data_IF_347547316995
#
_entry.id   IF_347547316995
#
_cell.length_a   1.000
_cell.length_b   1.000
_cell.length_c   1.000
_cell.angle_alpha   90.00
_cell.angle_beta   90.00
_cell.angle_gamma   90.00
#
_symmetry.space_group_name_H-M   'P 1'
#
loop_
_entity.id
_entity.type
_entity.pdbx_description
1 polymer ?
#
# COMPACT_ATOMS: atom_id res chain seq x y z
N UNK A 1 -28.12 0.19 8.86
CA UNK A 1 -26.54 0.13 8.64
C UNK A 1 -25.64 -0.45 9.52
N UNK A 2 -24.42 -1.23 8.71
CA UNK A 2 -23.94 -1.31 9.55
C UNK A 2 -22.56 -1.09 10.05
N UNK A 3 -22.10 -1.31 11.57
CA UNK A 3 -20.79 -0.55 12.43
C UNK A 3 -19.75 -0.01 11.12
N UNK A 4 -18.89 -1.01 10.44
CA UNK A 4 -18.31 -1.03 9.34
C UNK A 4 -18.67 0.34 8.43
N UNK A 5 -20.02 0.24 7.86
CA UNK A 5 -20.10 0.92 6.60
C UNK A 5 -20.22 2.37 7.17
N UNK A 6 -20.79 2.67 8.50
CA UNK A 6 -20.77 3.89 9.06
C UNK A 6 -19.70 4.39 9.28
N UNK A 7 -18.33 3.79 10.00
CA UNK A 7 -17.19 4.44 10.26
C UNK A 7 -16.51 4.63 8.66
N UNK A 8 -16.52 3.69 7.70
CA UNK A 8 -16.05 3.91 6.96
C UNK A 8 -16.58 5.51 5.80
N UNK A 9 -18.10 5.70 5.90
CA UNK A 9 -19.03 6.54 4.59
C UNK A 9 -18.69 7.91 5.99
N UNK A 10 -18.46 7.97 6.83
CA UNK A 10 -18.17 9.55 7.82
C UNK A 10 -16.64 9.39 7.06
N UNK A 11 -15.86 8.31 7.35
CA UNK A 11 -14.34 8.65 6.60
C UNK A 11 -14.07 9.22 5.39
N UNK A 12 -14.55 8.84 4.71
CA UNK A 12 -14.88 9.13 3.20
C UNK A 12 -15.62 10.75 3.23
N UNK A 13 -16.44 10.97 4.19
CA UNK A 13 -17.03 12.27 4.06
C UNK A 13 -16.18 13.12 4.01
N UNK A 14 -15.06 13.05 5.35
CA UNK A 14 -14.31 13.78 5.89
C UNK A 14 -12.67 13.68 5.04
N UNK A 15 -12.68 12.87 5.01
CA UNK A 15 -11.54 12.46 3.95
C UNK A 15 -11.76 13.56 2.50
N UNK A 16 -12.52 13.47 1.53
CA UNK A 16 -12.70 14.49 0.39
C UNK A 16 -12.95 15.53 0.68
N UNK A 17 -13.77 16.08 1.78
CA UNK A 17 -13.53 17.79 2.48
C UNK A 17 -11.65 17.95 2.11
N UNK A 18 -11.05 17.25 3.12
CA UNK A 18 -9.88 17.24 3.36
C UNK A 18 -9.36 17.47 2.06
N UNK A 19 -9.21 16.01 1.23
CA UNK A 19 -8.34 16.33 0.25
C UNK A 19 -8.83 17.52 -0.98
N UNK A 20 -9.76 18.03 -1.10
CA UNK A 20 -10.23 19.08 -2.42
C UNK A 20 -9.88 20.08 -1.60
N UNK A 21 -9.76 20.39 0.20
CA UNK A 21 -9.65 22.12 0.69
C UNK A 21 -8.27 22.27 0.56
N UNK A 22 -7.11 21.01 1.06
CA UNK A 22 -5.73 21.04 0.74
C UNK A 22 -5.20 21.25 -0.12
N UNK A 23 -5.87 20.34 -1.11
CA UNK A 23 -5.27 20.67 -2.82
C UNK A 23 -5.51 22.17 -2.83
N UNK A 24 -6.83 22.91 -2.74
CA UNK A 24 -7.32 23.95 -3.41
C UNK A 24 -6.11 25.01 -2.62
N UNK A 25 -5.75 25.16 -1.08
CA UNK A 25 -4.98 25.77 -0.55
C UNK A 25 -3.64 26.21 -0.91
N UNK A 26 -3.02 24.71 -1.50
CA UNK A 26 -1.61 24.07 -1.91
C UNK A 26 -1.59 25.00 -3.37
N UNK A 27 -2.80 24.81 -4.41
CA UNK A 27 -2.42 25.43 -5.45
C UNK A 27 -2.76 26.37 -5.50
N UNK A 28 -3.91 27.46 -4.88
CA UNK A 28 -3.92 28.80 -4.71
C UNK A 28 -2.43 29.51 -4.52
N UNK A 29 -2.14 29.38 -3.19
CA UNK A 29 -1.18 29.62 -2.43
C UNK A 29 0.76 29.72 -3.08
N UNK A 30 0.72 28.10 -3.74
CA UNK A 30 1.66 28.46 -4.70
C UNK A 30 1.59 28.59 -6.62
N UNK A 31 0.27 29.44 -7.11
CA UNK A 31 0.29 29.47 -8.49
C UNK A 31 1.18 30.29 -9.47
N UNK A 32 1.75 30.96 -8.60
CA UNK A 32 2.82 32.02 -9.30
C UNK A 32 4.21 30.79 -9.39
N UNK A 33 4.76 30.10 -8.39
CA UNK A 33 5.36 28.57 -8.52
C UNK A 33 5.30 27.83 -9.45
N UNK A 34 4.10 27.78 -9.72
CA UNK A 34 3.31 26.64 -11.14
C UNK A 34 3.42 27.40 -12.31
N UNK A 35 2.89 28.26 -12.33
CA UNK A 35 3.35 29.09 -13.33
C UNK A 35 4.79 29.73 -13.95
N UNK A 36 5.74 29.61 -12.52
CA UNK A 36 6.59 30.14 -13.27
C UNK A 36 7.73 28.81 -13.28
N UNK A 37 7.60 27.59 -13.44
CA UNK A 37 8.04 26.12 -13.26
C UNK A 37 7.29 25.53 -15.07
N UNK A 38 6.10 26.26 -15.53
CA UNK A 38 5.83 26.27 -17.04
C UNK A 38 6.46 26.89 -17.53
N UNK A 39 6.84 28.29 -17.18
CA UNK A 39 7.67 29.34 -18.27
C UNK A 39 8.53 28.81 -18.06
N UNK A 40 9.33 28.82 -17.30
CA UNK A 40 10.86 27.79 -16.91
C UNK A 40 10.88 26.49 -18.02
N UNK A 41 10.03 25.84 -17.81
CA UNK A 41 9.69 24.71 -19.10
C UNK A 41 9.91 24.98 -20.29
N UNK A 42 8.54 26.25 -20.44
CA UNK A 42 8.83 26.44 -22.04
C UNK A 42 10.51 27.49 -22.77
N UNK A 43 11.03 27.91 -21.36
CA UNK A 43 12.21 28.55 -21.84
C UNK A 43 13.27 27.81 -22.15
N UNK A 44 13.06 26.71 -21.37
CA UNK A 44 14.78 25.62 -21.43
C UNK A 44 14.18 25.21 -22.52
N UNK A 45 13.43 24.24 -23.12
CA UNK A 45 12.52 23.62 -24.13
C UNK A 45 12.45 24.94 -25.74
N UNK A 46 12.75 26.13 -25.72
CA UNK A 46 12.81 26.45 -26.65
C UNK A 46 14.26 27.07 -26.96
N UNK A 47 14.83 27.10 -25.39
CA UNK A 47 16.06 27.17 -25.61
C UNK A 47 17.63 26.11 -26.62
N UNK A 48 16.78 24.67 -26.09
CA UNK A 48 17.38 23.61 -26.65
C UNK A 48 16.88 23.63 -28.11
N UNK A 49 15.54 24.10 -28.54
CA UNK A 49 15.00 23.85 -29.80
C UNK A 49 15.79 24.98 -30.95
N UNK A 50 16.38 26.07 -30.10
CA UNK A 50 17.37 27.14 -30.68
C UNK A 50 18.81 27.02 -30.84
N UNK A 51 19.21 26.05 -30.24
CA UNK A 51 20.89 25.38 -30.01
C UNK A 51 20.56 24.16 -31.09
N UNK A 52 19.32 23.49 -31.61
CA UNK A 52 19.54 22.44 -32.34
C UNK A 52 20.27 21.48 -31.46
N UNK A 53 20.01 21.40 -29.85
CA UNK A 53 20.05 20.66 -29.35
C UNK A 53 18.91 19.07 -29.54
N UNK A 54 17.77 19.79 -29.70
CA UNK A 54 16.65 18.97 -30.41
C UNK A 54 16.27 18.89 -31.76
N UNK A 55 16.32 17.98 -32.26
CA UNK A 55 15.51 17.83 -33.53
C UNK A 55 14.38 17.88 -33.42
N UNK A 56 13.55 19.13 -33.65
CA UNK A 56 11.74 19.13 -33.30
C UNK A 56 11.63 18.72 -35.04
N UNK A 57 10.35 18.06 -35.44
CA UNK A 57 9.93 17.97 -36.29
C UNK A 57 8.54 18.68 -35.88
N UNK A 58 7.66 19.15 -36.51
CA UNK A 58 6.70 20.07 -35.81
C UNK A 58 5.82 18.83 -35.43
N UNK A 59 5.34 17.44 -35.34
CA UNK A 59 4.82 16.58 -34.75
C UNK A 59 5.45 16.30 -33.09
N UNK A 60 6.71 16.68 -33.44
CA UNK A 60 7.01 16.71 -31.90
C UNK A 60 6.74 17.92 -30.75
N UNK A 61 7.27 19.18 -31.26
CA UNK A 61 6.57 20.14 -30.88
C UNK A 61 5.03 20.44 -30.21
N UNK A 62 4.08 19.60 -31.20
CA UNK A 62 2.55 19.82 -30.70
C UNK A 62 2.48 18.17 -29.51
N UNK A 63 3.44 17.32 -29.41
CA UNK A 63 3.47 16.47 -28.38
C UNK A 63 3.71 17.17 -26.97
N UNK A 64 4.93 18.34 -27.34
CA UNK A 64 5.31 18.55 -25.90
C UNK A 64 3.99 19.86 -25.41
N UNK A 65 3.93 20.35 -26.37
CA UNK A 65 2.57 21.93 -26.09
C UNK A 65 1.23 20.69 -25.54
N UNK A 66 0.87 19.90 -25.84
CA UNK A 66 0.01 19.00 -25.35
C UNK A 66 0.01 18.30 -23.75
N UNK A 67 1.35 17.89 -23.79
CA UNK A 67 1.86 17.35 -22.44
C UNK A 67 1.68 18.17 -21.46
N UNK A 68 2.49 19.91 -21.61
CA UNK A 68 2.36 20.92 -21.41
C UNK A 68 0.44 21.40 -20.90
N UNK A 69 -0.47 21.36 -21.49
CA UNK A 69 -1.44 21.70 -21.92
C UNK A 69 -2.12 20.61 -20.31
N UNK A 70 -1.77 19.55 -20.63
CA UNK A 70 -2.69 18.26 -19.83
C UNK A 70 -1.99 18.56 -18.40
N UNK A 71 -0.69 18.44 -17.99
CA UNK A 71 0.07 18.50 -16.81
C UNK A 71 -0.43 20.45 -16.18
N UNK A 72 -0.77 21.16 -16.88
CA UNK A 72 -1.31 22.57 -16.15
C UNK A 72 -2.98 22.50 -15.93
N UNK A 73 -3.45 21.49 -16.79
CA UNK A 73 -4.73 21.51 -16.57
C UNK A 73 -5.09 20.24 -15.34
N UNK A 74 -4.11 19.26 -15.40
CA UNK A 74 -4.64 18.91 -13.94
C UNK A 74 -3.92 19.51 -12.93
N UNK A 75 -2.77 20.15 -12.92
CA UNK A 75 -2.27 20.25 -11.50
C UNK A 75 -3.17 21.79 -10.91
N UNK A 76 -3.77 22.25 -11.83
CA UNK A 76 -4.55 23.25 -11.60
C UNK A 76 -5.92 23.71 -10.64
N UNK A 77 -6.48 22.73 -11.96
CA UNK A 77 -8.27 22.28 -12.14
C UNK A 77 -8.42 20.44 -11.06
N UNK A 78 -8.85 21.26 -10.16
CA UNK A 78 -9.34 20.42 -9.25
C UNK A 78 -10.57 19.22 -10.33
N UNK A 79 -11.43 19.65 -10.82
CA UNK A 79 -12.53 18.96 -11.93
C UNK A 79 -11.88 17.66 -12.49
N UNK A 80 -10.20 17.88 -13.52
CA UNK A 80 -8.94 17.24 -13.86
C UNK A 80 -8.94 16.01 -13.18
N UNK A 81 -7.77 16.80 -12.00
CA UNK A 81 -7.62 15.89 -10.91
C UNK A 81 -8.50 15.40 -9.95
N UNK A 82 -9.37 15.71 -9.87
CA UNK A 82 -10.31 14.39 -9.25
C UNK A 82 -10.75 13.25 -9.98
N UNK A 83 -11.02 13.36 -11.13
CA UNK A 83 -11.18 12.66 -12.60
C UNK A 83 -9.82 11.43 -12.97
N UNK A 84 -9.22 11.89 -13.12
CA UNK A 84 -7.80 11.37 -13.30
C UNK A 84 -7.00 10.54 -12.00
N UNK A 85 -7.05 11.77 -10.76
CA UNK A 85 -6.35 10.74 -9.65
C UNK A 85 -7.42 9.98 -8.69
N UNK A 86 -8.23 11.13 -8.26
CA UNK A 86 -8.85 11.04 -7.13
C UNK A 86 -10.17 9.83 -7.08
N UNK A 87 -10.93 9.79 -8.16
CA UNK A 87 -11.42 8.63 -8.36
C UNK A 87 -10.65 7.15 -9.30
N UNK A 88 -10.04 7.47 -9.53
CA UNK A 88 -8.93 6.02 -9.74
C UNK A 88 -8.46 5.69 -9.01
N UNK A 89 -7.93 6.25 -7.93
CA UNK A 89 -6.98 5.64 -6.50
C UNK A 89 -8.30 5.94 -5.15
N UNK A 90 -9.33 6.25 -4.97
CA UNK A 90 -10.16 6.37 -3.96
C UNK A 90 -11.18 5.41 -4.39
N UNK A 91 -12.27 5.50 -5.41
CA UNK A 91 -13.07 5.33 -5.71
C UNK A 91 -12.80 3.51 -7.01
N UNK A 92 -11.77 3.96 -7.22
CA UNK A 92 -11.55 2.29 -8.66
C UNK A 92 -11.19 1.15 -7.26
N UNK A 93 -10.91 1.21 -6.10
CA UNK A 93 -10.74 -0.31 -5.51
C UNK A 93 -11.73 -0.35 -5.13
N UNK A 94 -13.39 0.30 -4.31
CA UNK A 94 -14.02 -0.11 -4.33
C UNK A 94 -15.02 -0.92 -5.51
N UNK A 95 -14.40 -0.61 -6.71
CA UNK A 95 -15.21 -0.99 -7.86
C UNK A 95 -14.69 -2.27 -8.08
N UNK A 96 -13.26 -3.00 -8.20
CA UNK A 96 -12.64 -4.13 -8.11
C UNK A 96 -12.62 -5.11 -7.05
N UNK A 97 -12.83 -4.23 -5.89
CA UNK A 97 -13.88 -5.23 -4.79
C UNK A 97 -15.21 -6.01 -5.11
N UNK A 98 -16.01 -4.92 -5.48
CA UNK A 98 -17.00 -5.29 -6.01
C UNK A 98 -17.08 -6.70 -7.13
N UNK A 99 -16.08 -6.37 -8.36
CA UNK A 99 -16.03 -7.58 -9.12
C UNK A 99 -15.54 -8.41 -8.78
N UNK A 100 -14.07 -8.69 -7.44
CA UNK A 100 -13.97 -10.03 -6.90
C UNK A 100 -15.09 -10.51 -5.83
N UNK A 101 -15.80 -10.03 -5.63
CA UNK A 101 -16.74 -10.32 -4.44
C UNK A 101 -18.17 -10.83 -4.73
N UNK A 102 -18.58 -9.94 -6.11
CA UNK A 102 -19.88 -10.23 -6.48
C UNK A 102 -20.44 -9.55 -6.21
N UNK A 103 -20.36 -8.18 -5.63
CA UNK A 103 -21.41 -7.13 -5.62
C UNK A 103 -20.91 -6.71 -4.38
N UNK A 104 -20.33 -7.23 -3.63
CA UNK A 104 -19.55 -6.19 -1.78
C UNK A 104 -18.41 -5.30 -2.78
N UNK A 105 -18.62 -3.85 -1.81
CA UNK A 105 -17.70 -3.16 -1.38
C UNK A 105 -16.97 -3.11 -0.37
N UNK A 106 -15.73 -2.19 0.00
CA UNK A 106 -15.38 -2.10 1.22
C UNK A 106 -16.25 -2.00 2.97
N UNK A 107 -17.20 -1.58 2.25
CA UNK A 107 -18.39 -0.69 3.16
C UNK A 107 -19.04 -2.14 3.81
N UNK A 108 -19.70 -2.76 2.70
CA UNK A 108 -20.64 -3.71 2.70
C UNK A 108 -20.19 -5.13 3.18
N UNK A 109 -19.21 -5.33 2.23
CA UNK A 109 -18.19 -6.70 2.89
C UNK A 109 -17.50 -6.87 4.25
N UNK A 110 -17.61 -6.41 4.90
CA UNK A 110 -16.52 -6.15 6.48
C UNK A 110 -17.48 -6.01 6.98
N UNK A 111 -18.70 -5.55 7.23
CA UNK A 111 -20.41 -5.81 7.54
C UNK A 111 -20.61 -7.23 7.64
N UNK A 112 -20.49 -7.75 6.14
CA UNK A 112 -21.08 -9.18 6.02
C UNK A 112 -20.04 -10.23 6.87
N UNK A 113 -18.62 -9.98 6.69
CA UNK A 113 -17.76 -10.93 7.64
C UNK A 113 -18.02 -10.88 8.59
N UNK A 114 -18.44 -9.68 9.49
CA UNK A 114 -18.44 -9.31 10.80
C UNK A 114 -20.08 -10.30 11.37
N UNK A 115 -21.03 -10.21 10.80
CA UNK A 115 -22.06 -10.80 10.68
C UNK A 115 -22.35 -12.30 10.44
N UNK A 116 -21.37 -12.80 9.51
CA UNK A 116 -21.06 -14.18 9.54
C UNK A 116 -20.57 -14.89 10.51
N UNK A 117 -19.38 -14.68 11.49
CA UNK A 117 -18.62 -14.48 12.24
C UNK A 117 -19.67 -14.65 13.22
N UNK A 118 -20.11 -13.71 13.47
CA UNK A 118 -21.16 -13.73 14.92
C UNK A 118 -22.21 -14.65 14.77
N UNK A 119 -23.19 -14.59 13.50
CA UNK A 119 -24.10 -15.67 13.56
C UNK A 119 -23.51 -17.21 13.52
N UNK A 120 -22.04 -17.68 13.04
CA UNK A 120 -21.84 -18.66 13.81
C UNK A 120 -21.33 -18.91 14.82
N UNK A 121 -20.98 -18.25 16.06
CA UNK A 121 -20.99 -17.83 16.69
C UNK A 121 -22.16 -18.13 17.63
N UNK A 122 -23.16 -17.66 17.43
CA UNK A 122 -24.49 -17.39 18.26
C UNK A 122 -25.25 -19.14 17.72
N UNK A 123 -25.34 -19.43 16.15
CA UNK A 123 -25.72 -21.11 16.25
C UNK A 123 -24.98 -22.07 17.26
N UNK A 124 -24.02 -21.93 17.69
CA UNK A 124 -22.98 -22.92 18.78
C UNK A 124 -23.81 -22.10 20.28
N UNK A 125 -23.76 -21.15 20.04
CA UNK A 125 -24.48 -20.85 21.61
C UNK A 125 -26.07 -21.68 21.76
N UNK A 126 -26.73 -21.36 20.84
CA UNK A 126 -28.40 -22.15 20.63
C UNK A 126 -27.85 -23.23 21.07
N UNK A 127 -27.14 -24.40 20.57
CA UNK A 127 -26.86 -25.21 20.99
C UNK A 127 -26.29 -26.06 22.10
N UNK A 128 -25.96 -24.78 22.64
CA UNK A 128 -24.74 -24.78 23.98
C UNK A 128 -25.65 -24.95 25.25
N UNK A 129 -25.80 -26.17 26.38
CA UNK A 129 -26.17 -26.39 27.47
C UNK A 129 -25.33 -25.09 28.27
N UNK A 130 -25.78 -24.71 29.83
CA UNK A 130 -25.32 -23.73 30.43
C UNK A 130 -23.84 -24.56 31.21
N UNK A 131 -23.46 -25.79 30.63
CA UNK A 131 -22.40 -26.91 31.35
C UNK A 131 -21.11 -26.85 30.38
N UNK A 132 -21.67 -26.80 29.13
CA UNK A 132 -20.53 -27.03 28.16
C UNK A 132 -19.40 -25.97 28.17
N UNK A 133 -18.46 -26.53 28.72
CA UNK A 133 -17.45 -25.64 28.45
C UNK A 133 -16.75 -25.40 27.01
N UNK A 134 -16.75 -26.40 26.61
CA UNK A 134 -16.10 -26.70 25.13
C UNK A 134 -17.33 -25.64 24.37
N UNK A 135 -18.27 -25.79 24.29
CA UNK A 135 -18.94 -25.03 23.28
C UNK A 135 -19.41 -23.32 23.57
N UNK A 136 -18.62 -23.41 24.74
CA UNK A 136 -18.94 -21.37 24.91
C UNK A 136 -17.59 -21.44 24.74
N UNK A 137 -16.37 -22.35 24.83
CA UNK A 137 -15.11 -21.67 24.75
C UNK A 137 -14.73 -21.41 23.29
N UNK A 138 -15.64 -22.36 22.35
CA UNK A 138 -15.44 -22.39 20.95
C UNK A 138 -16.43 -20.99 20.20
N UNK A 139 -17.08 -20.83 20.73
CA UNK A 139 -18.23 -19.48 20.10
C UNK A 139 -17.60 -18.63 20.68
N UNK A 140 -16.78 -18.31 21.97
CA UNK A 140 -16.08 -16.58 22.52
C UNK A 140 -14.87 -16.66 21.34
N UNK A 141 -14.03 -17.88 21.35
CA UNK A 141 -12.81 -17.76 20.19
C UNK A 141 -13.32 -17.17 18.61
N UNK A 142 -14.90 -17.77 18.50
CA UNK A 142 -14.89 -17.00 17.04
C UNK A 142 -15.08 -15.88 17.18
N UNK A 143 -15.75 -15.33 18.15
CA UNK A 143 -16.15 -14.16 18.55
C UNK A 143 -15.21 -13.16 18.40
N UNK A 144 -14.08 -13.49 19.45
CA UNK A 144 -12.96 -12.93 19.71
C UNK A 144 -11.68 -12.75 18.00
N UNK A 145 -12.09 -13.70 17.49
CA UNK A 145 -11.18 -13.95 15.67
C UNK A 145 -11.79 -12.85 14.85
N UNK A 146 -13.15 -13.23 14.99
CA UNK A 146 -14.03 -12.18 14.08
C UNK A 146 -13.78 -11.05 14.60
N UNK A 147 -13.91 -10.89 15.39
CA UNK A 147 -13.52 -8.77 15.61
C UNK A 147 -12.29 -8.29 15.98
N UNK A 148 -11.39 -9.42 16.12
CA UNK A 148 -9.85 -8.90 15.67
C UNK A 148 -9.15 -8.94 14.53
N UNK A 149 -10.08 -9.80 13.59
CA UNK A 149 -10.03 -10.01 12.23
C UNK A 149 -9.99 -8.49 11.41
N UNK A 150 -11.76 -8.29 11.59
CA UNK A 150 -12.42 -7.01 11.37
C UNK A 150 -11.99 -5.99 11.80
N UNK A 151 -11.62 -5.83 13.36
CA UNK A 151 -11.00 -4.35 13.20
C UNK A 151 -9.54 -4.63 12.81
N UNK A 152 -8.66 -5.60 12.37
CA UNK A 152 -7.47 -5.07 11.60
C UNK A 152 -7.63 -4.74 10.51
N UNK A 153 -8.76 -5.27 9.41
CA UNK A 153 -9.13 -4.95 8.37
C UNK A 153 -9.38 -3.80 8.39
N UNK A 154 -10.25 -3.43 9.35
CA UNK A 154 -11.26 -1.66 9.33
C UNK A 154 -10.05 -0.84 9.31
N UNK A 155 -8.39 -1.26 10.11
CA UNK A 155 -7.47 0.07 10.61
C UNK A 155 -7.04 -0.29 8.72
N UNK A 156 -6.57 -1.40 8.07
CA UNK A 156 -5.89 -1.33 7.10
C UNK A 156 -6.58 -0.34 6.16
N UNK A 157 -7.86 -0.27 5.89
CA UNK A 157 -9.10 0.62 5.10
C UNK A 157 -8.54 1.90 5.34
N UNK A 158 -9.07 2.37 6.56
CA UNK A 158 -9.05 3.67 7.31
C UNK A 158 -7.46 4.17 6.97
N UNK A 159 -6.29 3.41 7.15
CA UNK A 159 -4.72 3.75 6.97
C UNK A 159 -4.47 4.14 5.45
N UNK A 160 -5.02 3.07 4.55
CA UNK A 160 -5.28 3.29 2.98
C UNK A 160 -5.41 4.66 2.96
N UNK A 161 -6.70 4.89 3.15
CA UNK A 161 -7.62 6.37 2.93
C UNK A 161 -7.04 7.33 3.43
N UNK A 162 -6.57 7.34 4.65
CA UNK A 162 -5.71 8.49 5.18
C UNK A 162 -4.75 8.76 4.45
N UNK A 163 -3.70 7.53 4.12
CA UNK A 163 -2.71 8.05 3.17
C UNK A 163 -2.51 8.90 2.19
N UNK A 164 -4.11 8.27 1.33
CA UNK A 164 -4.54 8.13 0.02
C UNK A 164 -4.50 9.91 -0.19
N UNK A 165 -5.59 10.70 0.70
CA UNK A 165 -6.04 11.66 1.34
C UNK A 165 -5.03 12.31 1.15
N UNK A 166 -3.66 12.25 2.07
CA UNK A 166 -2.32 13.36 2.48
C UNK A 166 -1.64 13.41 0.93
N UNK A 167 -1.21 12.29 0.26
CA UNK A 167 -0.60 12.41 -1.15
C UNK A 167 -1.20 12.72 -1.84
N UNK A 168 -2.57 12.54 -2.26
CA UNK A 168 -3.68 13.21 -3.37
C UNK A 168 -3.71 15.06 -2.86
N UNK A 169 -3.76 15.04 -1.41
CA UNK A 169 -3.91 16.94 -1.53
C UNK A 169 -2.43 17.41 -1.94
N UNK A 170 -0.98 16.51 -1.95
CA UNK A 170 -0.15 17.36 -2.46
C UNK A 170 0.38 16.71 -4.10
N UNK A 171 -0.54 16.46 -4.59
CA UNK A 171 -0.46 15.92 -5.88
C UNK A 171 -0.39 17.05 -6.99
N UNK A 172 -0.37 17.95 -6.86
CA UNK A 172 -0.09 19.25 -7.52
C UNK A 172 0.86 19.38 -7.68
N UNK A 173 1.95 19.52 -6.83
CA UNK A 173 3.53 19.50 -6.88
C UNK A 173 4.08 18.61 -7.48
N UNK A 174 3.91 17.41 -7.83
CA UNK A 174 4.43 15.82 -8.28
C UNK A 174 3.92 16.35 -9.77
N UNK A 175 2.46 16.63 -9.82
CA UNK A 175 2.35 16.89 -11.41
C UNK A 175 3.40 17.76 -12.06
N UNK A 176 3.58 18.96 -11.99
CA UNK A 176 3.96 19.76 -12.32
C UNK A 176 5.57 19.42 -12.14
N UNK A 177 6.41 18.51 -11.69
CA UNK A 177 7.57 18.06 -11.45
C UNK A 177 7.66 16.94 -12.69
N UNK A 178 6.48 16.49 -12.98
CA UNK A 178 6.44 15.39 -14.61
C UNK A 178 6.84 16.07 -15.84
N UNK A 179 7.11 17.51 -15.74
CA UNK A 179 7.28 18.47 -16.86
C UNK A 179 8.74 18.63 -16.98
N UNK A 180 9.96 18.08 -16.08
CA UNK A 180 11.56 17.88 -16.00
C UNK A 180 11.91 16.64 -16.42
N UNK A 181 12.67 16.42 -17.10
CA UNK A 181 12.89 14.81 -17.04
C UNK A 181 13.93 14.62 -15.49
N UNK A 182 14.95 15.28 -15.33
CA UNK A 182 15.28 15.76 -13.68
C UNK A 182 14.23 15.08 -12.57
N UNK A 183 13.01 15.31 -12.71
CA UNK A 183 12.37 15.11 -11.62
C UNK A 183 11.41 13.93 -11.57
N UNK A 184 11.17 13.69 -12.67
CA UNK A 184 10.22 12.92 -13.16
C UNK A 184 10.16 11.57 -12.74
N UNK A 185 11.36 11.07 -12.07
CA UNK A 185 11.40 9.99 -10.84
C UNK A 185 10.28 10.51 -9.55
N UNK A 186 10.52 11.49 -9.40
CA UNK A 186 9.66 11.88 -7.72
C UNK A 186 7.87 11.61 -8.51
N UNK A 187 7.85 12.11 -9.38
CA UNK A 187 6.19 12.08 -10.10
C UNK A 187 6.26 9.91 -10.04
N UNK A 188 6.96 9.80 -10.81
CA UNK A 188 6.77 8.12 -10.90
C UNK A 188 6.34 7.28 -9.27
N UNK A 189 7.47 7.79 -8.32
CA UNK A 189 7.38 7.30 -6.43
C UNK A 189 6.34 8.09 -6.01
N UNK A 190 5.90 9.23 -6.48
CA UNK A 190 4.29 9.30 -5.81
C UNK A 190 3.29 8.73 -6.64
N UNK A 191 3.12 8.41 -7.88
CA UNK A 191 2.33 7.38 -8.44
C UNK A 191 2.22 6.04 -7.70
N UNK A 192 3.28 5.33 -7.80
CA UNK A 192 3.96 4.23 -6.96
C UNK A 192 3.46 4.07 -5.49
N UNK A 193 2.98 5.14 -4.93
CA UNK A 193 2.89 5.27 -3.36
C UNK A 193 1.14 5.53 -3.33
N UNK A 194 0.56 6.07 -4.49
CA UNK A 194 -0.66 5.97 -4.77
C UNK A 194 -1.10 4.89 -4.97
N UNK A 195 -0.45 4.20 -5.96
CA UNK A 195 -0.58 2.52 -6.31
C UNK A 195 -1.06 1.81 -5.20
N UNK A 196 0.49 1.74 -4.01
CA UNK A 196 0.82 0.98 -3.13
C UNK A 196 -0.70 1.14 -2.40
N UNK A 197 -0.97 2.46 -1.96
CA UNK A 197 -2.21 2.02 -0.71
C UNK A 197 -3.70 1.72 -1.51
N UNK A 198 -3.78 2.67 -3.44
CA UNK A 198 -4.66 1.33 -3.74
C UNK A 198 -5.18 -0.10 -3.46
N UNK A 199 -3.79 -0.40 -3.29
CA UNK A 199 -3.83 -1.80 -3.88
C UNK A 199 -4.54 -2.61 -2.58
N UNK A 200 -3.73 -1.91 -1.11
CA UNK A 200 -4.16 -2.69 -0.01
C UNK A 200 -5.93 -2.53 0.36
N UNK A 201 -6.59 -2.05 0.01
CA UNK A 201 -8.20 -2.36 0.16
C UNK A 201 -8.52 -3.65 -0.80
N UNK A 202 -7.99 -3.59 -1.93
CA UNK A 202 -8.44 -5.03 -2.89
C UNK A 202 -7.44 -6.25 -2.59
N UNK A 203 -6.26 -5.80 -1.74
CA UNK A 203 -5.84 -7.09 -1.23
C UNK A 203 -6.54 -7.48 0.11
N UNK A 204 -6.58 -6.99 1.01
CA UNK A 204 -6.99 -7.04 2.20
C UNK A 204 -9.08 -7.58 1.84
N UNK A 205 -9.68 -7.29 0.86
CA UNK A 205 -10.85 -8.14 0.80
C UNK A 205 -10.43 -9.08 -0.27
N UNK A 206 -9.65 -9.24 -1.09
CA UNK A 206 -9.66 -10.73 -1.69
C UNK A 206 -8.96 -11.35 -0.75
N UNK A 207 -8.18 -11.36 0.34
CA UNK A 207 -7.94 -12.32 1.24
C UNK A 207 -9.04 -12.85 2.44
N UNK A 208 -9.68 -11.54 3.03
CA UNK A 208 -11.28 -12.14 3.52
C UNK A 208 -12.33 -13.33 2.50
N UNK A 209 -12.43 -12.64 1.89
CA UNK A 209 -13.41 -13.24 0.85
C UNK A 209 -12.87 -14.69 0.84
N UNK A 210 -11.29 -14.71 0.48
CA UNK A 210 -10.86 -16.06 0.39
C UNK A 210 -11.22 -16.77 2.02
N UNK A 211 -10.50 -16.42 2.67
CA UNK A 211 -10.19 -17.30 4.18
C UNK A 211 -12.38 -17.22 4.46
N UNK A 212 -13.22 -16.11 4.00
CA UNK A 212 -14.66 -16.33 4.10
C UNK A 212 -14.94 -17.78 4.14
N UNK A 213 -14.39 -18.57 2.37
CA UNK A 213 -14.86 -19.68 2.01
C UNK A 213 -14.06 -20.71 2.49
N UNK A 214 -13.01 -20.54 2.73
CA UNK A 214 -12.45 -21.90 4.12
C UNK A 214 -13.32 -21.94 5.34
N UNK A 215 -13.69 -20.71 5.90
CA UNK A 215 -14.09 -20.58 7.38
C UNK A 215 -15.44 -21.08 7.39
N UNK A 216 -16.12 -20.95 6.31
CA UNK A 216 -17.78 -21.31 6.14
C UNK A 216 -17.95 -23.05 6.31
N UNK A 217 -16.60 -23.99 5.12
CA UNK A 217 -16.50 -25.28 5.56
C UNK A 217 -16.52 -25.58 7.22
N UNK A 218 -15.33 -25.04 7.61
CA UNK A 218 -15.01 -25.44 8.93
C UNK A 218 -16.37 -24.80 10.28
N UNK A 219 -17.06 -23.60 9.99
CA UNK A 219 -18.22 -23.22 10.85
C UNK A 219 -19.34 -24.29 10.47
N UNK A 220 -19.88 -24.93 9.53
CA UNK A 220 -20.80 -25.75 8.65
C UNK A 220 -20.72 -26.92 9.94
N UNK A 221 -19.25 -27.56 9.83
CA UNK A 221 -18.52 -28.59 10.67
C UNK A 221 -18.82 -28.57 12.01
N UNK A 222 -18.62 -27.79 12.49
CA UNK A 222 -18.09 -27.50 14.12
C UNK A 222 -19.75 -27.04 14.30
N UNK A 223 -21.11 -26.23 13.73
CA UNK A 223 -22.09 -26.30 14.24
C UNK A 223 -22.71 -27.44 13.93
N UNK A 224 -22.47 -28.17 13.11
CA UNK A 224 -23.12 -29.66 13.41
C UNK A 224 -22.53 -30.94 14.20
N UNK A 225 -21.40 -30.65 14.27
CA UNK A 225 -21.13 -31.33 15.38
C UNK A 225 -21.40 -31.07 17.14
N UNK A 226 -21.80 -29.63 16.83
CA UNK A 226 -22.51 -28.90 18.35
C UNK A 226 -23.56 -29.60 18.17
N UNK A 227 -24.62 -29.75 17.14
CA UNK A 227 -26.10 -29.58 17.02
C UNK A 227 -26.06 -31.70 17.65
N UNK A 228 -25.10 -32.28 17.04
CA UNK A 228 -25.38 -33.61 17.42
C UNK A 228 -24.76 -34.30 18.80
N UNK A 229 -24.25 -32.99 19.97
CA UNK A 229 -23.62 -33.22 21.02
C UNK A 229 -22.23 -34.04 20.94
N UNK A 230 -21.23 -33.82 19.89
CA UNK A 230 -20.26 -34.66 19.67
C UNK A 230 -18.88 -33.58 19.40
N UNK A 231 -18.79 -32.99 19.83
CA UNK A 231 -18.65 -30.79 20.09
C UNK A 231 -17.44 -31.41 20.89
N UNK A 232 -15.88 -31.61 20.66
CA UNK A 232 -14.80 -31.87 21.62
C UNK A 232 -14.02 -30.74 22.10
N UNK A 233 -13.36 -30.95 22.87
CA UNK A 233 -12.12 -29.51 23.20
C UNK A 233 -11.14 -29.52 21.70
N UNK A 234 -11.01 -30.87 21.35
CA UNK A 234 -10.00 -31.26 20.24
C UNK A 234 -10.55 -30.77 18.84
N UNK A 235 -11.62 -30.46 18.67
CA UNK A 235 -12.26 -29.01 17.73
C UNK A 235 -11.71 -28.08 17.95
N UNK A 236 -11.18 -27.38 18.75
CA UNK A 236 -11.23 -26.52 18.87
C UNK A 236 -9.40 -25.50 18.58
N UNK A 237 -8.46 -26.42 18.43
CA UNK A 237 -7.56 -25.98 17.79
C UNK A 237 -7.05 -25.50 16.67
N UNK A 238 -7.49 -26.73 15.77
CA UNK A 238 -7.91 -26.17 14.09
C UNK A 238 -8.60 -25.03 13.64
N UNK A 239 -9.53 -24.63 14.41
CA UNK A 239 -10.04 -23.13 13.94
C UNK A 239 -9.47 -21.99 14.93
N UNK A 240 -9.09 -22.19 15.60
CA UNK A 240 -8.01 -20.99 16.57
C UNK A 240 -6.79 -20.49 15.68
N UNK A 241 -6.23 -21.74 15.33
CA UNK A 241 -4.66 -21.67 14.40
C UNK A 241 -5.05 -21.33 13.01
N UNK A 242 -6.57 -21.45 12.47
CA UNK A 242 -6.45 -20.83 10.97
C UNK A 242 -6.87 -19.13 11.10
N UNK A 243 -7.73 -18.85 11.80
CA UNK A 243 -7.94 -17.74 12.66
C UNK A 243 -6.46 -17.05 12.58
N UNK A 244 -5.64 -17.13 13.27
CA UNK A 244 -4.54 -16.78 13.52
C UNK A 244 -3.78 -16.81 12.62
N UNK A 245 -3.82 -17.98 11.71
CA UNK A 245 -2.82 -17.76 10.29
C UNK A 245 -3.46 -16.78 9.51
N UNK A 246 -4.96 -16.43 9.31
CA UNK A 246 -5.79 -15.50 8.58
C UNK A 246 -4.92 -14.56 9.25
N UNK A 247 -4.77 -13.67 10.42
CA UNK A 247 -4.06 -12.73 10.93
C UNK A 247 -2.90 -12.36 10.72
N UNK A 248 -2.20 -13.39 10.21
CA UNK A 248 -0.91 -12.88 10.22
C UNK A 248 -0.86 -13.25 9.05
N UNK A 249 -1.72 -13.73 7.92
CA UNK A 249 -1.47 -13.65 6.26
C UNK A 249 -1.82 -11.77 5.90
N UNK A 250 -3.02 -11.28 7.00
CA UNK A 250 -3.32 -9.98 6.77
C UNK A 250 -2.58 -9.41 7.28
N UNK A 251 -1.56 -9.30 8.14
CA UNK A 251 -0.56 -8.65 8.63
C UNK A 251 0.89 -8.64 7.34
N UNK A 252 0.35 -9.39 6.65
CA UNK A 252 1.75 -8.98 4.98
C UNK A 252 0.90 -8.51 4.06
N UNK A 253 -0.85 -8.11 4.14
CA UNK A 253 -1.13 -7.51 3.21
C UNK A 253 0.15 -6.15 2.77
N UNK A 254 -0.16 -5.13 3.59
CA UNK A 254 1.14 -3.99 3.15
C UNK A 254 2.10 -4.35 2.73
N UNK A 255 2.97 -5.01 3.07
CA UNK A 255 4.52 -5.55 2.61
C UNK A 255 3.61 -6.21 1.12
N UNK A 256 2.83 -6.93 0.81
CA UNK A 256 2.52 -7.21 -0.96
C UNK A 256 2.29 -6.53 -1.41
N UNK A 257 1.31 -5.48 -1.10
CA UNK A 257 0.69 -3.86 -1.88
C UNK A 257 1.89 -3.07 -1.95
N UNK A 258 3.03 -3.10 -1.56
CA UNK A 258 4.27 -2.51 -1.37
C UNK A 258 5.10 -3.08 -2.50
N UNK A 259 5.51 -4.34 -2.61
CA UNK A 259 5.84 -5.05 -3.43
C UNK A 259 5.20 -5.13 -4.92
N UNK A 260 4.35 -5.10 -5.04
CA UNK A 260 3.49 -5.13 -6.43
C UNK A 260 3.74 -3.47 -6.98
N UNK A 261 3.68 -2.40 -5.89
CA UNK A 261 3.49 -0.65 -6.35
C UNK A 261 5.11 -0.75 -6.84
N UNK A 262 6.32 -1.19 -5.75
CA UNK A 262 7.30 -0.73 -5.90
C UNK A 262 8.31 -1.85 -6.79
N UNK A 263 7.59 -3.05 -7.44
CA UNK A 263 8.02 -4.52 -8.39
C UNK A 263 8.01 -3.81 -9.64
N UNK A 264 7.51 -2.83 -10.52
CA UNK A 264 7.45 -2.40 -11.34
C UNK A 264 8.50 -1.65 -11.40
N UNK A 265 9.50 -1.35 -10.67
CA UNK A 265 11.01 -0.23 -10.57
C UNK A 265 11.45 -1.57 -10.69
N UNK A 266 11.78 -2.86 -10.98
CA UNK A 266 12.82 -3.80 -10.99
C UNK A 266 13.75 -4.02 -12.13
N UNK A 267 14.33 -2.48 -12.19
CA UNK A 267 15.26 -2.61 -12.77
C UNK A 267 16.67 -1.66 -12.77
N UNK A 268 16.86 -1.50 -11.61
CA UNK A 268 18.03 -1.11 -11.27
C UNK A 268 18.71 -1.58 -9.42
N UNK A 269 19.26 -2.70 -9.44
CA UNK A 269 20.10 -3.25 -8.20
C UNK A 269 19.74 -2.19 -6.77
N UNK A 270 19.05 -2.86 -6.15
CA UNK A 270 18.68 -2.51 -4.46
C UNK A 270 17.27 -3.68 -4.15
N UNK A 271 17.75 -4.87 -3.50
CA UNK A 271 16.81 -5.35 -2.64
C UNK A 271 16.08 -4.55 -1.83
N UNK A 272 14.37 -4.61 -1.76
CA UNK A 272 14.15 -4.02 -1.21
C UNK A 272 14.36 -4.90 0.92
N UNK A 273 14.75 -3.93 1.02
CA UNK A 273 15.23 -4.95 2.50
C UNK A 273 13.71 -5.37 3.29
N UNK A 274 13.02 -5.55 3.24
CA UNK A 274 11.81 -6.13 3.94
C UNK A 274 12.24 -6.33 5.76
N UNK A 275 11.43 -5.05 6.07
CA UNK A 275 11.27 -5.00 7.46
C UNK A 275 10.57 -6.01 8.35
N UNK A 276 10.94 -7.34 7.92
CA UNK A 276 10.26 -8.23 8.90
C UNK A 276 10.96 -8.23 10.44
N UNK A 277 10.41 -8.68 11.48
CA UNK A 277 10.66 -8.70 12.77
C UNK A 277 12.16 -9.59 12.86
N UNK A 278 12.55 -10.13 11.79
CA UNK A 278 13.55 -10.61 11.78
C UNK A 278 15.04 -9.56 11.42
N UNK A 279 14.70 -8.38 10.40
CA UNK A 279 15.49 -7.74 10.30
C UNK A 279 16.18 -6.81 10.69
N UNK A 280 15.77 -6.51 12.33
CA UNK A 280 16.56 -5.93 13.67
C UNK A 280 17.39 -6.18 14.07
N UNK A 281 17.21 -7.45 13.94
CA UNK A 281 18.23 -8.22 14.32
C UNK A 281 19.68 -8.83 13.79
N UNK A 282 18.75 -8.93 12.43
CA UNK A 282 20.06 -9.54 10.94
C UNK A 282 20.88 -8.18 10.50
N UNK A 283 20.47 -7.04 10.86
CA UNK A 283 21.38 -5.38 10.64
C UNK A 283 22.38 -5.57 11.72
N UNK A 284 22.13 -6.23 12.81
CA UNK A 284 23.27 -5.79 14.34
C UNK A 284 24.16 -6.87 13.83
N UNK A 285 24.08 -7.86 12.80
CA UNK A 285 25.20 -8.74 12.09
C UNK A 285 25.90 -8.75 11.03
N UNK A 286 24.81 -8.16 10.67
CA UNK A 286 25.50 -7.63 9.06
C UNK A 286 26.70 -6.77 9.50
N UNK A 287 26.35 -5.63 10.01
CA UNK A 287 26.90 -4.23 10.52
C UNK A 287 28.41 -4.75 10.81
N UNK A 288 28.79 -5.82 12.15
CA UNK A 288 30.06 -6.48 12.48
C UNK A 288 30.47 -7.09 11.30
N UNK A 289 30.34 -7.68 10.33
CA UNK A 289 31.04 -8.34 9.63
C UNK A 289 31.43 -7.44 8.31
N UNK A 290 30.58 -6.54 8.02
CA UNK A 290 31.45 -5.54 6.96
C UNK A 290 32.35 -4.66 7.34
N UNK A 291 32.46 -4.71 9.05
CA UNK A 291 33.27 -3.87 9.62
C UNK A 291 34.60 -5.15 9.75
N UNK A 292 34.74 -5.80 9.72
CA UNK A 292 35.76 -6.96 9.43
C UNK A 292 36.47 -6.51 7.80
N UNK A 293 35.79 -6.82 7.33
CA UNK A 293 35.68 -7.02 6.12
C UNK A 293 36.82 -5.70 5.59
N UNK A 294 36.11 -4.56 5.53
CA UNK A 294 36.96 -3.50 5.59
C UNK A 294 37.76 -3.20 6.21
N UNK A 295 38.39 -3.49 7.27
CA UNK A 295 39.74 -3.32 8.06
C UNK A 295 40.83 -4.09 7.20
N UNK A 296 40.57 -5.13 6.82
CA UNK A 296 41.14 -6.47 6.11
C UNK A 296 41.32 -6.03 4.63
N UNK A 297 40.52 -5.25 3.64
CA UNK A 297 40.58 -4.95 2.50
C UNK A 297 41.61 -3.37 2.90
N UNK A 298 41.72 -2.39 3.48
CA UNK A 298 42.95 -1.34 3.47
C UNK A 298 43.95 -1.68 3.90
N UNK A 299 44.39 -2.68 4.29
CA UNK A 299 46.05 -3.24 4.81
C UNK A 299 46.52 -3.81 3.87
N UNK A 300 45.76 -4.45 2.77
CA UNK A 300 46.53 -4.91 1.48
C UNK A 300 46.97 -3.67 0.25
N UNK A 301 45.92 -2.76 0.22
CA UNK A 301 46.32 -1.41 -0.38
C UNK A 301 47.58 -0.81 0.13
N UNK A 302 47.50 -0.96 1.08
CA UNK A 302 48.60 0.24 1.81
C UNK A 302 50.39 -0.19 1.77
N UNK A 303 50.01 -2.43 1.56
CA UNK A 303 51.72 -2.79 1.16
C UNK A 303 51.85 -2.88 0.06
N UNK A 304 50.33 -2.96 -1.13
CA UNK A 304 51.21 -2.79 -2.33
C UNK A 304 51.39 -1.52 -3.37
N UNK A 305 51.13 -0.16 -2.12
CA UNK A 305 51.91 1.02 -2.75
C UNK A 305 52.90 1.38 -1.93
N UNK A 306 53.34 0.73 -1.14
CA UNK A 306 54.96 0.75 -0.30
C UNK A 306 55.81 -0.25 -1.18
N UNK A 307 55.64 -1.28 -1.50
CA UNK A 307 55.90 -2.26 -2.60
C UNK A 307 56.37 -1.80 -3.80
N UNK A 308 55.71 -0.77 -4.31
CA UNK A 308 56.23 0.34 -5.71
C UNK A 308 56.69 1.26 -5.60
N UNK A 309 57.04 1.55 -4.35
CA UNK A 309 58.01 2.77 -4.38
C UNK A 309 59.23 2.61 -3.80
N UNK A 310 59.78 0.90 -3.48
CA UNK A 310 61.07 0.52 -3.07
C UNK A 310 61.21 -0.23 -3.87
N UNK A 311 60.36 -0.35 -5.44
CA UNK A 311 61.22 -0.94 -6.57
C UNK A 311 61.45 0.27 -7.49
N UNK A 312 61.69 1.25 -7.15
CA UNK A 312 61.83 2.76 -8.07
C UNK A 312 62.90 3.17 -7.57
N UNK A 313 63.36 3.25 -6.33
CA UNK A 313 64.44 3.93 -5.81
C UNK A 313 65.88 3.60 -5.88
N UNK A 314 66.09 1.87 -6.89
CA UNK A 314 67.43 1.33 -6.51
C UNK A 314 68.11 1.34 -8.18
N UNK A 315 68.14 2.63 -9.01
CA UNK A 315 68.48 2.72 -10.11
C UNK A 315 69.20 3.85 -9.64
N UNK A 316 70.24 3.67 -9.50
CA UNK A 316 71.86 4.89 -9.53
C UNK A 316 72.47 4.65 -9.19
#
# INVERSE_FOLDING_TARGET
MGFATDILTKTDTVIIGYTSGAWSALVSSHMSAIRGALVLYIAIYGWCVLNNWIETTLSDAWKHVFKMAAVFGIATSWGWFHMFFYDVFVNGPDSFIAALTGGDTSKTGLDNVFQTGFKAANKIFETSSWFDLAQISIGLSIILLTVVTVGYALFLLILSKFALAILLAIGAIFIVLYLFDATRTLFSSWVNSLLNYALVPILTFALLHLVLRIMKSYTDQLAAAAASGKLTFADVPGFFLFGVITLVVLMQVPSIAAGLAGGLSLSTGGAPMAMTAGGFLGARWAGKRAFKVGKWGGGKIRGAYRARHAASGGAK
#
